data_IF_822345809187
#
_entry.id   IF_822345809187
#
_cell.length_a   1.000
_cell.length_b   1.000
_cell.length_c   1.000
_cell.angle_alpha   90.00
_cell.angle_beta   90.00
_cell.angle_gamma   90.00
#
_symmetry.space_group_name_H-M   'P 1'
#
loop_
_entity.id
_entity.type
_entity.pdbx_description
1 polymer ?
#
# COMPACT_ATOMS: atom_id res chain seq x y z
N UNK A 1 -7.35 26.54 2.03
CA UNK A 1 -6.28 26.09 0.75
C UNK A 1 -5.23 25.34 1.31
N UNK A 2 -5.20 23.99 0.29
CA UNK A 2 -4.17 23.53 0.42
C UNK A 2 -2.99 23.73 -0.40
N UNK A 3 -1.70 23.83 0.32
CA UNK A 3 -0.72 24.23 -0.47
C UNK A 3 -0.24 23.55 -1.56
N UNK A 4 0.40 24.18 -3.07
CA UNK A 4 0.54 23.62 -4.44
C UNK A 4 1.55 22.96 -4.39
N UNK A 5 2.65 22.39 -3.67
CA UNK A 5 2.78 20.90 -3.25
C UNK A 5 2.43 20.07 -2.78
N UNK A 6 1.46 19.93 -2.13
CA UNK A 6 0.63 19.16 -1.55
C UNK A 6 -1.02 18.70 -2.32
N UNK A 7 -1.47 19.45 -3.16
CA UNK A 7 -2.45 20.01 -3.71
C UNK A 7 -2.66 18.61 -5.35
N UNK A 8 -3.60 17.51 -4.79
CA UNK A 8 -4.08 16.58 -5.54
C UNK A 8 -5.20 16.39 -6.19
N UNK A 9 -5.73 18.30 -6.58
CA UNK A 9 -7.13 18.50 -7.23
C UNK A 9 -7.08 18.18 -8.72
N UNK A 10 -7.89 17.28 -9.29
CA UNK A 10 -7.49 17.53 -10.93
C UNK A 10 -6.60 15.89 -11.33
N UNK A 11 -6.29 14.91 -10.20
CA UNK A 11 -5.19 13.62 -9.99
C UNK A 11 -6.69 12.57 -9.92
N UNK A 12 -6.67 11.40 -10.18
CA UNK A 12 -6.92 10.34 -9.94
C UNK A 12 -5.93 9.29 -9.25
N UNK A 13 -6.75 8.85 -8.31
CA UNK A 13 -5.87 7.65 -7.71
C UNK A 13 -6.32 6.48 -7.36
N UNK A 14 -5.49 5.33 -7.77
CA UNK A 14 -5.90 3.86 -7.35
C UNK A 14 -5.25 3.55 -6.22
N UNK A 15 -6.29 3.23 -4.80
CA UNK A 15 -5.65 2.61 -3.72
C UNK A 15 -6.20 0.95 -3.59
N UNK A 16 -5.43 0.40 -3.20
CA UNK A 16 -5.55 -1.73 -3.49
C UNK A 16 -5.41 -2.15 -1.83
N UNK A 17 -6.71 -2.94 -1.65
CA UNK A 17 -6.60 -3.08 -0.17
C UNK A 17 -7.31 -2.47 0.99
N UNK A 18 -7.72 -1.26 0.57
CA UNK A 18 -8.99 -0.43 0.95
C UNK A 18 -10.52 -0.90 1.89
N UNK A 19 -10.52 -2.42 1.64
CA UNK A 19 -11.53 -3.13 2.36
C UNK A 19 -11.45 -2.95 3.81
N UNK A 20 -11.00 -2.55 4.66
CA UNK A 20 -11.05 -2.32 6.06
C UNK A 20 -11.32 -0.97 6.61
N UNK A 21 -12.24 -0.85 7.40
CA UNK A 21 -12.44 0.87 7.87
C UNK A 21 -11.10 1.15 8.48
N UNK A 22 -10.83 0.71 9.18
CA UNK A 22 -9.35 1.14 9.96
C UNK A 22 -8.10 0.24 9.77
N UNK A 23 -7.89 0.20 8.49
CA UNK A 23 -6.79 -0.33 7.84
C UNK A 23 -5.84 0.94 7.03
N UNK A 24 -4.61 0.84 6.58
CA UNK A 24 -3.89 1.43 6.00
C UNK A 24 -4.27 2.08 4.99
N UNK A 25 -4.85 0.86 3.97
CA UNK A 25 -5.29 1.63 2.57
C UNK A 25 -6.60 2.54 2.44
N UNK A 26 -7.59 2.40 3.61
CA UNK A 26 -8.67 3.34 3.80
C UNK A 26 -8.17 4.41 4.36
N UNK A 27 -7.22 4.12 5.14
CA UNK A 27 -6.62 5.80 5.89
C UNK A 27 -6.02 6.51 4.61
N UNK A 28 -4.82 5.86 3.43
CA UNK A 28 -4.81 6.22 3.07
C UNK A 28 -5.15 6.90 1.43
N UNK A 29 -6.37 6.35 1.00
CA UNK A 29 -7.72 6.30 0.30
C UNK A 29 -8.35 8.13 0.68
N UNK A 30 -8.34 7.97 1.97
CA UNK A 30 -9.28 9.18 2.82
C UNK A 30 -7.96 10.13 2.79
N UNK A 31 -6.87 10.31 3.03
CA UNK A 31 -5.81 11.11 2.99
C UNK A 31 -5.63 11.71 1.64
N UNK A 32 -5.38 11.32 0.65
CA UNK A 32 -5.34 11.51 -0.95
C UNK A 32 -6.72 12.20 -1.69
N UNK A 33 -7.58 11.68 -0.80
CA UNK A 33 -9.11 12.49 -1.24
C UNK A 33 -9.29 13.75 -0.45
N UNK A 34 -8.86 14.01 1.07
CA UNK A 34 -8.49 15.49 1.26
C UNK A 34 -7.50 16.13 0.67
N UNK A 35 -6.38 15.75 0.18
CA UNK A 35 -5.58 16.51 -0.61
C UNK A 35 -6.33 16.99 -2.31
N UNK A 36 -7.55 16.47 -2.23
CA UNK A 36 -8.20 16.30 -3.71
C UNK A 36 -8.27 15.76 -5.07
N UNK A 37 -7.36 14.29 -4.49
CA UNK A 37 -7.90 13.36 -5.71
C UNK A 37 -9.53 12.79 -5.64
N UNK A 38 -9.39 12.24 -7.10
CA UNK A 38 -10.56 11.19 -7.00
C UNK A 38 -9.74 10.00 -6.80
N UNK A 39 -10.60 8.89 -6.17
CA UNK A 39 -9.83 8.20 -5.69
C UNK A 39 -11.18 7.01 -6.11
N UNK A 40 -10.22 5.85 -6.58
CA UNK A 40 -10.68 4.30 -6.60
C UNK A 40 -10.31 3.94 -5.89
N UNK A 41 -11.00 2.64 -4.62
CA UNK A 41 -10.65 2.38 -3.54
C UNK A 41 -10.90 0.71 -3.73
N UNK A 42 -9.98 -0.23 -4.26
CA UNK A 42 -10.00 -1.86 -4.50
C UNK A 42 -9.87 -2.91 -3.20
N UNK A 43 -10.91 -3.69 -3.15
CA UNK A 43 -10.12 -4.78 -2.50
C UNK A 43 -10.90 -5.81 -2.66
N UNK A 44 -10.96 -7.70 -2.34
CA UNK A 44 -11.44 -8.70 -2.75
C UNK A 44 -13.02 -8.78 -2.07
N UNK A 45 -13.68 -7.76 -2.17
CA UNK A 45 -14.85 -8.13 -0.83
C UNK A 45 -15.87 -6.97 -1.08
N UNK A 46 -17.23 -6.95 -0.95
CA UNK A 46 -18.19 -5.72 -1.08
C UNK A 46 -17.90 -4.92 -0.12
N UNK A 47 -17.52 -5.27 0.71
CA UNK A 47 -16.97 -4.03 1.73
C UNK A 47 -16.54 -2.99 1.36
N UNK A 48 -16.05 -2.86 0.05
CA UNK A 48 -14.99 -2.01 -0.33
C UNK A 48 -16.28 -0.63 -0.92
N UNK A 49 -17.80 -1.35 -1.33
CA UNK A 49 -18.33 -0.18 -1.29
C UNK A 49 -18.93 0.57 -0.67
N UNK A 50 -18.94 0.00 1.19
CA UNK A 50 -19.34 0.30 2.22
C UNK A 50 -18.30 1.42 2.31
N UNK A 51 -16.96 1.28 2.13
CA UNK A 51 -15.92 2.42 2.05
C UNK A 51 -15.61 3.38 1.56
N UNK A 52 -15.81 3.23 0.23
CA UNK A 52 -16.78 4.09 -1.15
C UNK A 52 -17.68 5.48 -0.67
N UNK A 53 -18.65 4.10 -0.26
CA UNK A 53 -19.75 5.51 0.49
C UNK A 53 -19.46 5.87 1.49
N UNK A 54 -18.90 5.73 2.53
CA UNK A 54 -18.51 6.31 3.98
C UNK A 54 -17.65 7.71 3.29
N UNK A 55 -16.40 7.94 2.16
CA UNK A 55 -15.80 8.50 1.74
C UNK A 55 -16.98 9.56 0.59
N UNK A 56 -17.49 9.12 0.19
CA UNK A 56 -18.47 9.87 -0.90
C UNK A 56 -19.47 10.78 0.30
N UNK A 57 -19.71 10.15 1.52
CA UNK A 57 -20.86 10.84 2.09
C UNK A 57 -20.37 11.51 2.80
N UNK A 58 -18.96 11.90 3.51
CA UNK A 58 -18.13 12.95 3.96
C UNK A 58 -17.64 14.28 2.54
N UNK A 59 -17.91 13.53 1.40
CA UNK A 59 -17.93 14.90 0.07
C UNK A 59 -16.86 14.36 -0.68
N UNK A 60 -16.31 13.63 -0.44
CA UNK A 60 -15.31 13.15 -1.61
C UNK A 60 -15.78 12.62 -2.91
N UNK A 61 -14.55 12.57 -3.71
CA UNK A 61 -15.06 12.18 -4.63
C UNK A 61 -14.59 10.49 -4.93
N UNK A 62 -14.84 9.70 -4.78
CA UNK A 62 -14.41 8.03 -4.63
C UNK A 62 -15.64 7.30 -5.11
N UNK A 63 -14.93 5.91 -5.71
CA UNK A 63 -15.64 4.68 -6.00
C UNK A 63 -14.90 3.61 -5.62
N UNK A 64 -15.64 2.55 -5.78
CA UNK A 64 -15.28 1.14 -5.11
C UNK A 64 -15.32 -0.31 -6.61
N UNK A 65 -14.16 -0.79 -6.55
CA UNK A 65 -13.88 -1.80 -6.54
C UNK A 65 -13.59 -2.68 -6.24
N UNK A 66 -13.94 -4.25 -7.06
CA UNK A 66 -13.55 -5.79 -6.23
C UNK A 66 -12.85 -5.97 -7.11
N UNK A 67 -11.63 -6.42 -6.87
CA UNK A 67 -10.83 -7.64 -7.68
C UNK A 67 -9.48 -8.06 -6.72
N UNK A 68 -9.88 -9.48 -7.45
CA UNK A 68 -8.57 -10.51 -6.72
C UNK A 68 -7.05 -10.06 -7.25
N UNK A 69 -6.13 -9.46 -7.12
CA UNK A 69 -5.13 -8.52 -7.42
C UNK A 69 -4.00 -9.84 -7.71
N UNK A 70 -4.16 -10.98 -7.54
CA UNK A 70 -3.57 -12.35 -7.35
C UNK A 70 -3.67 -12.89 -8.77
N UNK A 71 -4.80 -12.64 -9.62
CA UNK A 71 -4.62 -12.55 -10.73
C UNK A 71 -4.60 -11.24 -11.88
N UNK A 72 -3.27 -11.93 -12.91
CA UNK A 72 -2.70 -10.52 -13.47
C UNK A 72 -4.12 -9.84 -14.45
N UNK A 73 -4.91 -10.59 -15.00
CA UNK A 73 -6.09 -9.81 -15.56
C UNK A 73 -7.52 -9.28 -15.04
N UNK A 74 -7.18 -9.85 -13.60
CA UNK A 74 -7.89 -8.58 -12.62
C UNK A 74 -7.23 -6.82 -12.44
N UNK A 75 -6.14 -7.42 -11.93
CA UNK A 75 -4.99 -6.03 -12.05
C UNK A 75 -5.32 -5.01 -13.18
N UNK A 76 -4.92 -5.90 -14.45
CA UNK A 76 -5.48 -5.19 -15.68
C UNK A 76 -7.12 -4.27 -15.48
N UNK A 77 -7.89 -5.16 -15.19
CA UNK A 77 -9.26 -4.88 -15.24
C UNK A 77 -9.68 -3.74 -14.14
N UNK A 78 -8.98 -3.68 -13.48
CA UNK A 78 -9.32 -2.72 -12.54
C UNK A 78 -8.75 -1.71 -12.71
N UNK A 79 -7.49 -1.60 -13.32
CA UNK A 79 -6.83 -0.63 -14.05
C UNK A 79 -7.68 0.28 -14.88
N UNK A 80 -7.97 -0.39 -16.23
CA UNK A 80 -9.30 0.16 -16.74
C UNK A 80 -10.40 0.71 -16.46
N UNK A 81 -11.32 -0.28 -15.49
CA UNK A 81 -12.47 0.28 -14.10
C UNK A 81 -11.55 1.78 -13.81
N UNK A 82 -10.70 1.93 -13.47
CA UNK A 82 -10.22 3.71 -12.31
C UNK A 82 -10.34 4.54 -14.05
N UNK A 83 -9.13 3.87 -15.06
CA UNK A 83 -9.34 4.61 -16.43
C UNK A 83 -10.92 5.21 -17.09
N UNK A 84 -11.46 4.09 -16.76
CA UNK A 84 -12.85 4.34 -17.69
C UNK A 84 -13.76 5.22 -16.81
N UNK A 85 -14.07 5.16 -15.75
CA UNK A 85 -14.45 6.34 -14.39
C UNK A 85 -13.93 7.98 -14.26
N UNK A 86 -12.02 7.83 -14.43
CA UNK A 86 -11.76 8.98 -14.35
C UNK A 86 -11.45 9.98 -15.81
N UNK A 87 -11.16 9.36 -16.67
CA UNK A 87 -10.11 9.17 -18.03
C UNK A 87 -8.44 9.75 -17.62
N UNK A 88 -8.52 9.21 -16.37
CA UNK A 88 -7.04 8.99 -16.15
C UNK A 88 -6.80 8.12 -14.79
N UNK A 89 -5.18 8.28 -14.71
CA UNK A 89 -4.51 7.42 -13.41
C UNK A 89 -3.18 8.11 -13.36
N UNK A 90 -3.08 8.87 -11.89
CA UNK A 90 -2.15 9.51 -11.77
C UNK A 90 -1.07 8.77 -10.66
N UNK A 91 -1.70 8.26 -9.79
CA UNK A 91 -1.32 7.79 -8.38
C UNK A 91 -1.84 6.48 -8.25
N UNK A 92 -0.69 5.35 -7.90
CA UNK A 92 -1.34 4.22 -7.17
C UNK A 92 -0.54 4.08 -6.31
N UNK A 93 -1.30 3.71 -5.41
CA UNK A 93 -0.79 2.90 -3.90
C UNK A 93 -1.20 1.07 -3.27
N UNK A 94 -0.25 0.58 -4.07
CA UNK A 94 0.05 -0.49 -3.96
C UNK A 94 -0.03 -1.47 -2.37
N UNK A 95 -1.24 -1.33 -1.59
CA UNK A 95 -1.64 -2.24 -0.11
C UNK A 95 -2.01 -2.89 -0.23
N UNK A 96 -2.68 -3.55 -0.97
CA UNK A 96 -2.92 -5.13 -1.32
C UNK A 96 -1.93 -5.87 -0.91
N UNK A 97 -2.45 -7.15 -0.06
CA UNK A 97 -1.58 -7.98 1.12
C UNK A 97 -1.85 -8.06 2.23
N UNK A 98 -1.17 -8.81 2.88
CA UNK A 98 -1.38 -9.92 4.65
C UNK A 98 -2.60 -11.12 4.06
N UNK A 99 -2.93 -11.41 5.32
CA UNK A 99 -4.03 -12.38 5.14
C UNK A 99 -5.56 -11.81 4.99
N UNK A 100 -6.13 -12.08 3.91
CA UNK A 100 -7.23 -11.92 3.51
C UNK A 100 -8.39 -12.70 4.54
N UNK A 101 -9.13 -11.79 4.72
CA UNK A 101 -10.35 -12.32 5.51
C UNK A 101 -11.00 -13.30 4.90
N UNK A 102 -11.47 -13.35 3.58
CA UNK A 102 -11.82 -14.29 3.03
C UNK A 102 -11.04 -16.11 2.71
N UNK A 103 -9.88 -16.13 3.33
CA UNK A 103 -9.12 -17.23 3.44
C UNK A 103 -8.37 -17.48 4.85
N UNK A 104 -9.78 -17.62 5.79
CA UNK A 104 -9.41 -17.56 6.97
C UNK A 104 -8.47 -18.65 7.46
N UNK A 105 -7.00 -18.70 7.61
CA UNK A 105 -6.42 -20.49 7.84
C UNK A 105 -5.16 -20.81 6.70
N UNK A 106 -5.52 -19.76 6.04
CA UNK A 106 -3.80 -19.69 5.58
C UNK A 106 -2.91 -19.44 5.91
N UNK A 107 -2.11 -19.99 6.55
CA UNK A 107 -1.02 -19.78 7.42
C UNK A 107 0.15 -19.10 6.76
N UNK A 108 -0.02 -17.72 6.36
CA UNK A 108 1.43 -17.12 5.75
C UNK A 108 2.40 -17.40 6.86
N UNK A 109 2.45 -17.16 8.01
CA UNK A 109 3.59 -17.37 8.65
C UNK A 109 4.37 -18.89 8.62
N UNK A 110 5.41 -19.21 8.62
CA UNK A 110 6.33 -20.57 8.92
C UNK A 110 7.49 -20.17 8.61
N UNK A 111 8.31 -21.02 9.27
CA UNK A 111 10.14 -21.07 9.01
C UNK A 111 9.99 -22.01 7.60
N UNK A 112 11.45 -21.95 7.11
CA UNK A 112 12.00 -22.16 6.55
C UNK A 112 11.58 -23.93 6.12
N UNK A 113 11.18 -24.87 7.21
CA UNK A 113 11.02 -26.19 7.02
C UNK A 113 9.34 -26.27 7.42
N UNK A 114 8.49 -25.54 8.04
CA UNK A 114 7.28 -25.71 7.69
C UNK A 114 6.54 -25.19 6.76
N UNK A 115 7.35 -24.13 6.35
CA UNK A 115 6.23 -23.20 4.74
C UNK A 115 6.28 -24.29 3.77
N UNK A 116 5.50 -24.97 2.80
CA UNK A 116 5.55 -25.45 1.49
C UNK A 116 5.22 -24.52 0.70
N UNK A 117 5.83 -25.18 -0.41
CA UNK A 117 5.61 -24.69 -1.51
C UNK A 117 4.53 -23.60 -2.55
N UNK A 118 3.17 -23.99 -1.61
CA UNK A 118 2.18 -23.60 -2.13
C UNK A 118 1.97 -22.64 -1.31
N UNK A 119 1.91 -22.38 0.59
CA UNK A 119 2.13 -21.43 0.86
C UNK A 119 3.07 -20.40 0.80
N UNK A 120 4.15 -20.73 0.66
CA UNK A 120 5.08 -19.84 -0.68
C UNK A 120 4.70 -18.98 -1.46
N UNK A 121 4.16 -19.46 -2.43
CA UNK A 121 3.97 -19.02 -3.70
C UNK A 121 2.47 -18.39 -3.67
N UNK A 122 1.67 -18.44 -2.47
CA UNK A 122 0.24 -18.01 -2.36
C UNK A 122 1.07 -16.39 -1.82
N UNK A 123 1.33 -16.91 -0.64
CA UNK A 123 2.28 -15.71 0.32
C UNK A 123 2.97 -14.18 -1.18
N UNK A 124 3.87 -15.07 -2.03
CA UNK A 124 4.35 -14.27 -3.19
C UNK A 124 3.37 -13.35 -3.30
N UNK A 125 2.46 -13.94 -3.91
CA UNK A 125 1.15 -14.16 -5.12
C UNK A 125 0.65 -12.36 -4.34
N UNK A 126 0.00 -12.87 -3.02
CA UNK A 126 -0.36 -11.86 -2.35
C UNK A 126 0.03 -10.26 -2.19
N UNK A 127 1.53 -10.59 -1.78
CA UNK A 127 2.23 -8.89 -1.04
C UNK A 127 3.17 -8.56 -2.68
N UNK A 128 3.98 -9.57 -3.26
CA UNK A 128 4.44 -8.96 -4.17
C UNK A 128 3.99 -8.79 -5.35
N UNK A 129 3.38 -9.71 -6.20
CA UNK A 129 2.92 -10.47 -7.94
C UNK A 129 1.93 -9.01 -8.19
N UNK A 130 0.84 -9.17 -6.83
CA UNK A 130 -0.47 -8.07 -7.30
C UNK A 130 0.02 -6.57 -7.11
N UNK A 131 1.25 -6.40 -6.56
CA UNK A 131 1.60 -4.90 -6.08
C UNK A 131 2.62 -4.71 -7.89
N UNK A 132 3.16 -5.87 -8.76
CA UNK A 132 3.91 -5.94 -9.92
C UNK A 132 2.49 -5.71 -11.16
N UNK A 133 1.83 -6.52 -10.86
CA UNK A 133 0.78 -6.66 -12.26
C UNK A 133 0.00 -5.13 -12.08
N UNK A 134 -0.81 -4.48 -10.91
CA UNK A 134 -1.39 -2.82 -10.81
C UNK A 134 -0.08 -2.51 -11.55
N UNK A 135 0.94 -1.87 -11.06
CA UNK A 135 2.21 -0.95 -11.61
C UNK A 135 2.03 -1.64 -12.81
N UNK A 136 2.28 -2.44 -13.37
CA UNK A 136 2.27 -2.39 -14.95
C UNK A 136 1.32 -2.04 -15.66
N UNK A 137 0.47 -2.51 -14.93
CA UNK A 137 -0.63 -2.23 -15.86
C UNK A 137 -1.27 -0.41 -16.12
N UNK A 138 -0.94 0.15 -14.72
CA UNK A 138 -0.58 1.60 -14.43
C UNK A 138 0.31 2.21 -15.38
N UNK A 139 1.72 2.04 -15.26
CA UNK A 139 2.70 2.29 -16.23
C UNK A 139 2.49 3.07 -17.20
N UNK A 140 1.88 2.47 -18.42
CA UNK A 140 1.53 3.17 -19.74
C UNK A 140 0.81 4.20 -19.19
N UNK A 141 -0.07 4.42 -19.00
CA UNK A 141 -0.53 5.71 -18.94
C UNK A 141 -0.47 6.90 -18.25
N UNK A 142 0.38 6.67 -17.27
CA UNK A 142 1.32 7.30 -16.69
C UNK A 142 2.43 8.24 -17.25
N UNK A 143 3.12 6.83 -18.14
CA UNK A 143 4.06 7.74 -18.79
C UNK A 143 3.57 8.55 -20.15
N UNK A 144 2.48 8.37 -20.54
CA UNK A 144 1.93 8.99 -21.87
C UNK A 144 1.64 10.51 -21.30
N UNK A 145 0.49 10.58 -19.69
CA UNK A 145 0.74 11.95 -18.81
C UNK A 145 1.91 12.18 -18.63
N UNK A 146 3.35 12.08 -19.07
CA UNK A 146 4.45 12.60 -18.29
C UNK A 146 4.41 12.62 -16.97
N UNK A 147 3.39 11.97 -15.74
CA UNK A 147 2.89 12.23 -14.50
C UNK A 147 2.77 10.55 -13.76
N UNK A 148 3.68 10.32 -12.67
CA UNK A 148 3.09 9.58 -12.42
C UNK A 148 3.62 9.37 -10.66
N UNK A 149 2.62 8.63 -9.66
CA UNK A 149 2.98 8.51 -8.55
C UNK A 149 2.89 6.77 -7.75
N UNK A 150 3.74 6.40 -8.07
CA UNK A 150 3.62 4.52 -7.07
C UNK A 150 4.25 4.94 -5.86
N UNK A 151 3.38 4.63 -4.63
CA UNK A 151 3.72 3.82 -3.36
C UNK A 151 3.22 2.26 -3.07
N UNK A 152 4.67 1.79 -2.60
CA UNK A 152 4.60 0.34 -2.34
C UNK A 152 4.38 0.35 -0.63
N UNK A 153 3.38 -0.04 -0.16
CA UNK A 153 3.40 -0.51 1.22
C UNK A 153 3.51 -1.85 1.55
N UNK A 154 5.19 -1.76 1.74
CA UNK A 154 5.76 -2.36 2.34
C UNK A 154 5.30 -3.20 3.73
N UNK A 155 6.94 -3.63 4.50
CA UNK A 155 7.05 -3.64 5.88
C UNK A 155 8.14 -3.20 6.42
N UNK A 156 8.43 -3.14 7.51
CA UNK A 156 9.53 -3.33 8.17
C UNK A 156 10.15 -4.55 7.96
N UNK A 157 9.36 -5.30 8.57
CA UNK A 157 9.57 -6.96 8.10
C UNK A 157 10.16 -7.41 6.71
N UNK A 158 11.22 -7.49 6.30
CA UNK A 158 12.10 -8.19 5.23
C UNK A 158 13.01 -7.11 4.75
N UNK A 159 13.09 -5.91 4.76
CA UNK A 159 13.47 -4.77 3.95
C UNK A 159 14.15 -4.05 5.32
N UNK A 160 14.06 -3.92 6.63
CA UNK A 160 14.53 -3.38 7.72
C UNK A 160 15.02 -4.67 8.75
N UNK A 161 14.33 -5.17 9.02
CA UNK A 161 13.89 -6.07 10.32
C UNK A 161 13.48 -7.96 9.82
N UNK A 162 13.45 -8.80 10.49
CA UNK A 162 13.08 -9.82 10.21
C UNK A 162 12.39 -9.83 11.63
N UNK A 163 11.40 -11.01 10.87
CA UNK A 163 10.54 -12.06 11.92
C UNK A 163 10.28 -13.44 12.04
N UNK A 164 10.34 -13.92 13.54
CA UNK A 164 10.35 -15.80 13.67
C UNK A 164 9.04 -16.16 12.47
N UNK A 165 8.80 -16.75 11.98
CA UNK A 165 7.95 -17.57 10.82
C UNK A 165 7.17 -16.60 10.02
N UNK A 166 7.93 -15.94 9.39
CA UNK A 166 7.45 -14.99 8.38
C UNK A 166 8.51 -14.68 6.97
N UNK A 167 8.99 -16.23 6.99
CA UNK A 167 9.89 -16.25 5.62
C UNK A 167 9.80 -15.98 4.00
N UNK A 168 8.22 -16.26 3.73
CA UNK A 168 7.66 -15.81 2.31
C UNK A 168 7.10 -14.51 2.82
N UNK A 169 6.26 -13.90 3.90
CA UNK A 169 5.94 -12.38 4.37
C UNK A 169 7.36 -11.21 4.03
N UNK A 170 8.05 -11.73 4.72
CA UNK A 170 9.44 -10.73 4.60
C UNK A 170 10.11 -11.11 3.42
N UNK A 171 10.11 -12.05 2.41
CA UNK A 171 10.50 -12.09 0.99
C UNK A 171 9.76 -11.07 0.47
N UNK A 172 8.79 -11.53 0.30
CA UNK A 172 7.59 -10.26 -0.47
C UNK A 172 7.77 -8.88 -0.33
N UNK A 173 7.94 -8.68 0.90
CA UNK A 173 7.98 -7.36 1.28
C UNK A 173 9.58 -6.51 1.12
N UNK A 174 10.39 -7.43 1.17
CA UNK A 174 11.70 -7.17 0.82
C UNK A 174 11.99 -6.90 -0.67
N UNK A 175 11.21 -7.69 -1.44
CA UNK A 175 10.92 -7.92 -3.05
C UNK A 175 10.47 -6.27 -3.63
N UNK A 176 9.54 -6.17 -2.62
CA UNK A 176 8.28 -4.54 -2.86
C UNK A 176 9.48 -3.76 -3.03
N UNK A 177 10.16 -3.36 -1.99
CA UNK A 177 11.52 -2.47 -1.83
C UNK A 177 12.26 -2.54 -3.06
N UNK A 178 12.65 -3.37 -3.82
CA UNK A 178 13.24 -4.09 -4.96
C UNK A 178 12.63 -3.74 -5.90
N UNK A 179 11.21 -4.11 -6.29
CA UNK A 179 10.62 -3.66 -7.50
C UNK A 179 10.18 -2.17 -7.51
N UNK A 180 10.35 -1.44 -6.22
CA UNK A 180 10.16 0.05 -5.98
C UNK A 180 11.34 0.79 -7.03
N UNK A 181 12.68 0.21 -6.28
CA UNK A 181 13.74 1.08 -6.91
C UNK A 181 13.61 0.18 -8.16
N UNK A 182 13.86 -0.47 -8.74
CA UNK A 182 13.88 -1.01 -10.48
C UNK A 182 12.82 0.03 -11.28
N UNK A 183 11.53 -0.12 -10.76
CA UNK A 183 10.94 0.86 -11.50
C UNK A 183 10.91 2.57 -11.15
N UNK A 184 11.78 2.67 -10.12
CA UNK A 184 12.31 4.34 -10.08
C UNK A 184 13.19 4.72 -11.21
N UNK A 185 14.03 3.40 -11.33
CA UNK A 185 15.17 3.62 -12.49
C UNK A 185 14.69 3.85 -13.93
N UNK A 186 13.52 2.84 -14.04
CA UNK A 186 13.19 2.62 -15.18
C UNK A 186 12.34 3.89 -16.03
N UNK A 187 11.58 4.59 -14.93
CA UNK A 187 10.43 5.34 -15.45
C UNK A 187 10.65 6.99 -14.77
N UNK A 188 11.49 7.22 -13.95
CA UNK A 188 12.02 8.74 -13.64
C UNK A 188 11.91 9.94 -14.70
N UNK A 189 12.63 9.15 -15.33
CA UNK A 189 12.43 10.28 -17.17
C UNK A 189 11.20 10.63 -17.22
N UNK A 190 10.40 9.79 -17.47
CA UNK A 190 8.39 9.85 -17.65
C UNK A 190 7.77 10.58 -16.77
N UNK A 191 8.48 11.30 -15.79
CA UNK A 191 7.96 12.04 -14.17
C UNK A 191 7.30 11.45 -13.60
N UNK A 192 8.08 9.51 -13.28
CA UNK A 192 6.98 8.62 -12.84
C UNK A 192 8.24 8.82 -11.51
N UNK A 193 7.56 8.78 -10.11
CA UNK A 193 7.94 8.25 -8.83
C UNK A 193 7.66 7.17 -8.57
N UNK A 194 8.72 6.41 -7.76
CA UNK A 194 7.98 5.18 -7.34
C UNK A 194 8.95 4.74 -5.90
N UNK A 195 8.06 4.67 -5.13
CA UNK A 195 9.01 4.45 -3.60
C UNK A 195 7.79 3.33 -3.34
N UNK A 196 8.35 3.43 -1.35
CA UNK A 196 7.56 2.43 -0.48
C UNK A 196 7.32 3.17 0.53
N UNK A 197 6.81 2.75 1.00
CA UNK A 197 6.84 3.15 3.09
C UNK A 197 6.82 1.72 3.30
N UNK A 198 7.61 1.78 5.18
CA UNK A 198 7.59 0.43 5.57
C UNK A 198 7.16 1.04 7.10
N UNK A 199 6.03 0.36 6.72
CA UNK A 199 5.00 0.24 8.56
C UNK A 199 5.72 -0.15 9.89
N UNK A 200 5.74 0.04 10.71
CA UNK A 200 5.72 -0.90 11.64
C UNK A 200 4.66 -1.60 12.46
N UNK A 201 4.51 -1.60 13.56
CA UNK A 201 3.46 -1.75 14.52
C UNK A 201 2.16 -0.89 14.43
N UNK A 202 1.36 -1.33 13.55
CA UNK A 202 0.27 -0.66 13.09
C UNK A 202 -1.07 -1.02 14.12
N UNK A 203 -2.02 -0.10 14.33
CA UNK A 203 -3.28 -0.20 15.33
C UNK A 203 -4.59 -0.41 13.93
N UNK A 204 -4.51 -1.62 13.74
CA UNK A 204 -5.79 -1.55 12.65
C UNK A 204 -6.83 -3.01 13.05
N UNK A 205 -7.62 -2.70 12.45
CA UNK A 205 -8.73 -4.11 13.35
C UNK A 205 -8.03 -5.19 13.60
N UNK A 206 -7.16 -5.67 12.78
CA UNK A 206 -6.50 -6.92 12.62
C UNK A 206 -5.10 -6.77 13.39
N UNK A 207 -5.34 -6.60 13.95
CA UNK A 207 -4.18 -6.16 15.06
C UNK A 207 -4.23 -7.65 16.11
N UNK A 208 -3.38 -8.20 16.23
CA UNK A 208 -3.46 -9.31 17.33
C UNK A 208 -2.99 -8.84 18.68
N UNK A 209 -3.44 -9.42 20.11
CA UNK A 209 -2.46 -8.82 21.27
C UNK A 209 -1.06 -8.80 21.36
N UNK A 210 -0.08 -9.93 20.48
CA UNK A 210 0.94 -10.07 20.42
C UNK A 210 1.57 -8.88 19.56
N UNK A 211 0.64 -8.35 18.16
CA UNK A 211 1.24 -7.45 17.86
C UNK A 211 1.36 -5.77 18.76
N UNK A 212 -0.33 -5.58 19.25
CA UNK A 212 -0.16 -4.04 20.66
C UNK A 212 0.77 -4.62 21.49
N UNK A 213 1.32 -5.66 22.15
CA UNK A 213 2.38 -5.76 23.03
C UNK A 213 3.34 -5.60 22.64
N UNK A 214 4.00 -5.93 21.17
CA UNK A 214 5.10 -5.41 20.79
C UNK A 214 5.24 -4.19 19.99
N UNK A 215 4.30 -3.13 20.10
CA UNK A 215 3.92 -1.85 19.87
C UNK A 215 4.32 -1.43 21.01
N UNK A 216 3.44 -1.65 22.44
CA UNK A 216 4.19 -1.18 23.32
C UNK A 216 6.04 -0.71 23.87
N UNK A 217 6.22 -2.16 23.28
CA UNK A 217 8.17 -1.91 23.01
C UNK A 217 9.05 -1.04 22.32
N UNK A 218 8.44 -0.15 21.47
CA UNK A 218 8.66 0.46 20.57
C UNK A 218 8.96 1.82 21.42
N UNK A 219 10.19 2.61 20.76
CA UNK A 219 10.78 4.10 21.58
C UNK A 219 9.50 4.48 21.85
N UNK A 220 8.42 4.88 20.92
CA UNK A 220 7.09 5.66 21.34
C UNK A 220 6.18 5.26 22.19
N UNK A 221 5.96 3.87 22.12
CA UNK A 221 5.34 3.00 23.32
C UNK A 221 4.28 2.68 23.06
N UNK A 222 4.11 2.62 21.62
CA UNK A 222 2.67 2.40 21.57
C UNK A 222 2.50 2.29 19.88
N UNK A 223 2.08 1.51 19.06
CA UNK A 223 1.51 1.16 17.68
C UNK A 223 0.89 2.40 17.65
N UNK A 224 1.45 2.35 16.05
CA UNK A 224 1.00 3.50 15.20
C UNK A 224 -0.21 3.45 15.01
N UNK A 225 -0.90 4.47 14.31
CA UNK A 225 -2.31 5.09 13.95
C UNK A 225 -2.38 4.46 11.92
N UNK A 226 -3.12 3.83 11.43
CA UNK A 226 -3.51 3.68 9.98
C UNK A 226 -3.29 5.14 9.54
N UNK A 227 -3.61 6.25 9.96
CA UNK A 227 -3.31 8.03 9.74
C UNK A 227 -1.94 8.53 9.66
N UNK A 228 -1.35 7.65 10.26
CA UNK A 228 0.18 8.15 10.53
C UNK A 228 1.29 7.37 9.55
N UNK A 229 0.73 6.50 8.98
CA UNK A 229 1.31 5.97 8.19
C UNK A 229 0.46 6.53 6.74
N UNK A 230 -0.55 6.72 6.58
CA UNK A 230 -1.02 7.40 5.02
C UNK A 230 -0.82 8.57 5.06
N UNK A 231 -0.50 9.47 6.07
CA UNK A 231 0.48 10.63 6.13
C UNK A 231 1.57 10.58 4.78
N UNK A 232 2.30 9.73 5.00
CA UNK A 232 3.43 9.44 4.74
C UNK A 232 3.36 8.96 2.95
N UNK A 233 2.16 8.50 3.12
CA UNK A 233 2.21 7.21 1.78
C UNK A 233 1.31 8.73 0.81
N UNK A 234 0.51 9.92 1.34
CA UNK A 234 0.28 10.77 0.82
C UNK A 234 0.72 11.76 0.56
N UNK A 235 2.14 12.15 1.41
CA UNK A 235 3.27 12.84 0.78
C UNK A 235 3.89 12.43 -0.60
N UNK A 236 3.99 11.16 -0.55
CA UNK A 236 5.02 10.64 -1.53
C UNK A 236 4.24 10.61 -2.90
N UNK A 237 2.35 11.16 -3.38
CA UNK A 237 1.91 11.06 -3.92
C UNK A 237 1.46 12.53 -4.60
N UNK A 238 2.30 13.21 -3.29
CA UNK A 238 2.06 14.51 -3.98
C UNK A 238 2.97 15.12 -5.32
N UNK A 239 2.78 16.62 -5.62
CA UNK A 239 4.34 17.45 -6.32
C UNK A 239 4.61 17.81 -5.12
N UNK A 240 4.97 18.08 -3.90
CA UNK A 240 6.19 18.10 -3.34
C UNK A 240 7.16 17.23 -3.12
N UNK A 241 6.89 15.97 -3.65
CA UNK A 241 7.80 14.49 -3.26
C UNK A 241 8.21 14.56 -4.90
N UNK A 242 8.68 15.03 -5.66
CA UNK A 242 8.53 14.73 -7.31
C UNK A 242 9.64 14.57 -7.17
N UNK A 243 10.98 14.84 -6.75
CA UNK A 243 12.61 14.67 -6.71
C UNK A 243 12.70 13.03 -5.66
N UNK A 244 12.17 12.50 -5.01
CA UNK A 244 12.26 11.60 -4.02
C UNK A 244 11.53 10.39 -4.94
N UNK A 245 12.45 9.66 -5.32
CA UNK A 245 12.08 7.95 -6.12
C UNK A 245 13.25 7.22 -5.36
N UNK A 246 12.50 5.39 -5.46
CA UNK A 246 13.43 4.99 -5.23
C UNK A 246 13.46 4.82 -3.90
N UNK A 247 13.05 5.58 -2.62
CA UNK A 247 13.27 5.18 -1.45
C UNK A 247 12.53 4.55 -0.61
N UNK A 248 12.53 3.87 0.24
CA UNK A 248 11.76 3.28 1.46
C UNK A 248 11.70 4.06 2.37
N UNK A 249 10.38 4.65 3.10
CA UNK A 249 10.03 5.30 4.50
C UNK A 249 9.82 4.34 5.60
N UNK A 250 10.64 4.55 6.47
CA UNK A 250 10.01 3.86 7.67
C UNK A 250 9.59 4.76 8.68
N UNK A 251 8.37 3.96 8.85
CA UNK A 251 6.91 4.56 9.65
C UNK A 251 7.03 3.48 11.18
N UNK A 252 8.01 3.31 11.75
CA UNK A 252 7.69 2.34 12.91
C UNK A 252 7.92 2.37 14.75
N UNK A 253 7.93 4.00 14.65
CA UNK A 253 8.01 4.66 15.83
C UNK A 253 9.56 4.54 16.45
N UNK A 254 10.86 4.41 15.94
CA UNK A 254 12.27 3.98 16.24
C UNK A 254 12.28 2.47 16.62
N UNK A 255 11.32 1.70 16.00
CA UNK A 255 11.61 0.52 16.64
C UNK A 255 12.67 -0.60 15.60
N UNK A 256 12.89 -0.01 14.60
CA UNK A 256 13.76 -1.04 13.21
C UNK A 256 14.99 -0.02 14.01
N UNK A 257 15.67 1.07 14.55
CA UNK A 257 16.21 2.08 15.33
C UNK A 257 16.94 1.45 16.95
N UNK A 258 16.47 1.31 17.13
CA UNK A 258 16.65 1.21 18.39
C UNK A 258 17.39 -0.13 18.91
N UNK A 259 18.58 0.05 20.01
CA UNK A 259 19.14 -0.92 20.15
C UNK A 259 18.60 -1.73 21.59
N UNK A 260 18.37 -1.05 22.60
CA UNK A 260 17.80 -1.47 23.68
C UNK A 260 16.02 -1.14 23.60
N UNK A 261 15.33 -2.15 23.62
CA UNK A 261 14.04 -2.01 23.94
C UNK A 261 13.33 -2.16 25.03
N UNK A 262 12.58 -1.23 25.56
CA UNK A 262 11.69 -1.30 27.25
C UNK A 262 11.21 -2.32 27.36
#
# INVERSE_FOLDING_TARGET
MIPASLDLAGRAALVTGAGSESGIGFAAARALAELGASVTVAATTDRVHERAAALAGAGYTVQGAIADLTDDGAAEGLVRAALGHWDRLDIVVNNAGMTSVSLPGAAEGGDALSLDAEAWRASMARNLDSAYYVSRAALPVMRESGWGRIVMVASVTGPVMAMRAESAYAAAKAGMVGLARSLAVDFAADGITVNAVAPGWIATGSQTDHEREQGLRTPMRRSATADEVASAIAWLCTPGAAYTTGQCIVVDGGNSIAEERA
#
